data_IF_812190043700
#
_entry.id   IF_812190043700
#
_cell.length_a   1.000
_cell.length_b   1.000
_cell.length_c   1.000
_cell.angle_alpha   90.00
_cell.angle_beta   90.00
_cell.angle_gamma   90.00
#
_symmetry.space_group_name_H-M   'P 1'
#
loop_
_entity.id
_entity.type
_entity.pdbx_description
1 polymer ?
#
# COMPACT_ATOMS: atom_id res chain seq x y z
N UNK A 1 7.78 18.52 10.02
CA UNK A 1 8.55 18.66 8.38
C UNK A 1 10.55 18.17 9.09
N UNK A 2 10.82 17.35 8.28
CA UNK A 2 12.31 17.58 8.67
C UNK A 2 13.41 18.32 9.13
N UNK A 3 13.21 20.19 8.57
CA UNK A 3 13.26 21.10 8.51
C UNK A 3 13.13 21.28 10.41
N UNK A 4 12.43 21.38 10.74
CA UNK A 4 11.44 21.70 11.73
C UNK A 4 10.77 23.08 11.82
N UNK A 5 10.78 23.77 10.21
CA UNK A 5 9.79 24.63 10.18
C UNK A 5 8.37 24.86 9.73
N UNK A 6 7.47 23.53 10.14
CA UNK A 6 6.29 23.08 9.46
C UNK A 6 5.70 21.97 10.18
N UNK A 7 4.43 22.10 11.02
CA UNK A 7 3.87 20.77 11.69
C UNK A 7 2.87 20.22 10.66
N UNK A 8 2.54 19.03 10.46
CA UNK A 8 1.55 18.30 10.21
C UNK A 8 0.47 17.84 11.12
N UNK A 9 -1.00 17.60 11.09
CA UNK A 9 -1.58 17.42 11.80
C UNK A 9 -3.15 16.88 10.95
N UNK A 10 -4.14 16.17 11.59
CA UNK A 10 -5.39 15.95 10.71
C UNK A 10 -6.64 16.57 11.18
N UNK A 11 -6.61 17.76 10.86
CA UNK A 11 -8.29 17.85 11.03
C UNK A 11 -9.40 16.51 10.66
N UNK A 12 -9.97 16.25 11.87
CA UNK A 12 -11.07 15.31 12.32
C UNK A 12 -12.86 15.85 12.35
N UNK A 13 -12.83 15.72 11.36
CA UNK A 13 -14.57 15.99 11.34
C UNK A 13 -15.58 14.53 12.15
N UNK A 14 -15.63 14.38 13.59
CA UNK A 14 -16.01 13.15 13.97
C UNK A 14 -17.66 12.75 13.48
N UNK A 15 -18.18 11.43 13.51
CA UNK A 15 -19.47 11.42 13.57
C UNK A 15 -19.70 10.61 14.45
N UNK A 16 -21.38 10.28 14.88
CA UNK A 16 -21.76 9.13 16.12
C UNK A 16 -21.19 8.29 15.89
N UNK A 17 -20.77 7.84 17.43
CA UNK A 17 -20.46 6.57 17.34
C UNK A 17 -21.39 5.24 17.38
N UNK A 18 -21.63 4.64 16.64
CA UNK A 18 -22.20 3.04 16.27
C UNK A 18 -21.60 1.80 17.31
N UNK A 19 -22.67 0.95 17.35
CA UNK A 19 -21.99 -0.13 18.50
C UNK A 19 -22.78 -1.37 17.85
N UNK A 20 -21.79 -2.19 18.00
CA UNK A 20 -22.63 -3.69 17.61
C UNK A 20 -22.24 -4.38 19.42
N UNK A 21 -23.38 -5.13 19.90
CA UNK A 21 -23.62 -5.99 20.96
C UNK A 21 -23.31 -7.14 20.72
N UNK A 22 -22.85 -7.74 21.43
CA UNK A 22 -22.56 -9.40 21.72
C UNK A 22 -22.32 -9.75 22.82
N UNK A 23 -22.71 -11.04 23.30
CA UNK A 23 -22.76 -12.24 24.37
C UNK A 23 -22.14 -13.13 24.42
N UNK A 24 -20.61 -12.91 25.68
CA UNK A 24 -20.19 -13.83 26.10
C UNK A 24 -20.45 -14.56 27.01
N UNK A 25 -21.01 -15.82 26.29
CA UNK A 25 -21.61 -16.89 27.14
C UNK A 25 -21.26 -17.48 28.64
N UNK A 26 -20.00 -17.62 28.22
CA UNK A 26 -18.90 -18.24 29.38
C UNK A 26 -17.41 -17.41 29.38
N UNK A 27 -17.77 -16.16 30.22
CA UNK A 27 -16.80 -15.69 30.30
C UNK A 27 -15.81 -16.60 31.71
N UNK A 28 -14.29 -16.34 31.51
CA UNK A 28 -13.99 -17.29 32.64
C UNK A 28 -13.72 -16.21 33.66
N UNK A 29 -14.23 -15.60 34.28
CA UNK A 29 -13.75 -14.72 35.84
C UNK A 29 -15.00 -14.85 36.24
N UNK A 30 -16.47 -14.88 35.95
CA UNK A 30 -17.79 -15.36 36.17
C UNK A 30 -18.73 -16.11 35.80
N UNK A 31 -20.03 -16.90 36.46
CA UNK A 31 -20.88 -18.09 36.10
C UNK A 31 -21.35 -16.88 35.04
N UNK A 32 -22.00 -15.61 34.99
CA UNK A 32 -23.28 -15.29 34.25
C UNK A 32 -22.54 -14.68 33.44
N UNK A 33 -23.42 -14.51 31.84
CA UNK A 33 -22.81 -14.12 30.94
C UNK A 33 -22.73 -12.58 30.66
N UNK A 34 -21.66 -12.37 29.71
CA UNK A 34 -21.26 -10.66 29.70
C UNK A 34 -21.55 -10.08 28.85
N UNK A 35 -22.63 -9.17 28.70
CA UNK A 35 -22.70 -8.19 27.67
C UNK A 35 -21.08 -7.56 27.06
N UNK A 36 -20.85 -7.45 25.82
CA UNK A 36 -19.84 -6.60 25.32
C UNK A 36 -20.65 -5.87 24.43
N UNK A 37 -19.93 -4.45 24.08
CA UNK A 37 -20.23 -4.01 22.96
C UNK A 37 -18.81 -3.25 22.17
N UNK A 38 -18.70 -3.08 21.11
CA UNK A 38 -17.68 -3.01 20.56
C UNK A 38 -18.16 -1.27 19.44
N UNK A 39 -17.38 -0.83 19.29
CA UNK A 39 -17.47 0.73 18.16
C UNK A 39 -17.76 -0.06 16.69
N UNK A 40 -18.63 0.06 16.10
CA UNK A 40 -18.36 -0.74 14.68
C UNK A 40 -19.48 0.11 13.82
N UNK A 41 -18.82 1.08 13.02
CA UNK A 41 -19.47 1.75 11.81
C UNK A 41 -19.82 0.38 10.89
N UNK A 42 -21.13 0.37 10.19
CA UNK A 42 -21.49 -0.78 9.67
C UNK A 42 -21.43 -0.13 8.01
N UNK A 43 -21.69 -0.53 6.96
CA UNK A 43 -22.20 -0.17 5.66
C UNK A 43 -23.69 0.48 5.63
N UNK A 44 -22.89 1.89 5.00
CA UNK A 44 -24.22 3.05 5.41
C UNK A 44 -24.42 4.08 6.27
N UNK A 45 -23.17 3.32 7.50
CA UNK A 45 -23.46 4.25 8.42
C UNK A 45 -21.96 5.76 8.04
N UNK A 46 -21.60 7.11 8.54
CA UNK A 46 -20.86 7.88 8.07
C UNK A 46 -19.97 7.55 8.52
N UNK A 47 -18.29 7.61 7.90
CA UNK A 47 -17.10 7.58 8.68
C UNK A 47 -16.76 9.16 9.29
N UNK A 48 -15.56 9.08 10.68
CA UNK A 48 -15.05 9.94 10.55
C UNK A 48 -14.23 10.79 9.41
N UNK A 49 -14.60 12.18 9.07
CA UNK A 49 -13.75 12.66 7.86
C UNK A 49 -12.64 13.15 8.13
N UNK A 50 -11.36 13.02 7.61
CA UNK A 50 -9.79 13.44 8.03
C UNK A 50 -9.43 14.13 6.97
N UNK A 51 -8.57 15.71 7.54
CA UNK A 51 -8.22 16.43 6.13
C UNK A 51 -6.65 16.84 6.98
N UNK A 52 -5.72 15.97 5.93
CA UNK A 52 -3.76 16.52 6.54
C UNK A 52 -4.35 18.00 6.17
N UNK A 53 -3.22 18.74 7.48
CA UNK A 53 -3.61 19.96 6.91
C UNK A 53 -1.97 20.42 7.52
N UNK A 54 -1.43 21.31 7.60
CA UNK A 54 -0.07 22.17 7.58
C UNK A 54 -0.59 23.06 8.37
N UNK A 55 0.45 23.72 9.02
CA UNK A 55 0.97 24.33 9.41
C UNK A 55 2.11 24.91 9.64
N UNK A 56 2.66 26.66 9.59
CA UNK A 56 3.54 27.17 9.77
C UNK A 56 4.22 27.51 11.16
N UNK A 57 5.44 26.84 11.91
CA UNK A 57 5.63 27.01 12.92
C UNK A 57 5.66 28.88 13.40
N UNK A 58 6.50 29.34 13.00
CA UNK A 58 6.67 31.04 12.75
C UNK A 58 5.43 31.69 13.28
N UNK A 59 4.77 31.26 11.56
CA UNK A 59 3.51 32.38 11.64
C UNK A 59 2.35 31.69 11.92
N UNK A 60 2.18 30.84 12.63
CA UNK A 60 1.10 29.92 12.57
C UNK A 60 0.36 29.47 11.10
N UNK A 61 0.28 30.48 10.13
CA UNK A 61 -0.42 30.06 8.92
C UNK A 61 -0.71 28.58 8.52
N UNK A 62 -2.16 28.68 8.27
CA UNK A 62 -2.48 27.03 8.14
C UNK A 62 -2.46 26.77 7.10
N UNK A 63 -2.04 25.73 5.87
CA UNK A 63 -2.12 25.25 4.41
C UNK A 63 -3.14 24.23 4.36
N UNK A 64 -4.51 24.45 4.36
CA UNK A 64 -5.48 23.27 4.03
C UNK A 64 -5.91 23.15 2.79
N UNK A 65 -5.49 21.77 2.54
CA UNK A 65 -5.63 21.36 0.84
C UNK A 65 -7.31 21.47 0.48
N UNK A 66 -7.01 21.05 -0.72
CA UNK A 66 -8.65 20.91 -1.32
C UNK A 66 -8.76 19.44 -1.22
N UNK A 67 -10.28 18.97 -0.87
CA UNK A 67 -10.46 17.15 -0.81
C UNK A 67 -11.00 16.98 -1.87
N UNK A 68 -11.28 17.24 -2.42
CA UNK A 68 -11.54 16.74 -3.80
C UNK A 68 -11.04 15.45 -4.21
N UNK A 69 -10.03 15.10 -3.99
CA UNK A 69 -9.32 13.85 -4.84
C UNK A 69 -9.45 12.77 -3.25
N UNK A 70 -9.78 13.22 -2.17
CA UNK A 70 -10.12 11.97 -1.34
C UNK A 70 -11.51 12.73 -0.68
N UNK A 71 -12.86 13.06 -0.93
CA UNK A 71 -13.77 13.40 -0.53
C UNK A 71 -14.39 12.03 0.10
N UNK A 72 -14.73 10.43 -0.35
CA UNK A 72 -15.29 9.54 -0.28
C UNK A 72 -14.71 8.68 0.58
N UNK A 73 -14.18 8.83 1.79
CA UNK A 73 -12.91 8.25 2.68
C UNK A 73 -13.90 7.10 3.22
N UNK A 74 -13.11 6.08 2.97
CA UNK A 74 -13.09 4.85 3.84
C UNK A 74 -11.89 5.18 5.00
N UNK A 75 -10.65 5.13 4.75
CA UNK A 75 -9.32 5.59 5.41
C UNK A 75 -9.03 6.23 4.75
N UNK A 76 -7.81 7.29 5.40
CA UNK A 76 -6.64 7.89 4.98
C UNK A 76 -5.41 7.31 5.99
N UNK A 77 -3.89 7.06 5.30
CA UNK A 77 -3.24 6.90 5.82
C UNK A 77 -2.88 7.92 6.86
N UNK A 78 -1.80 7.86 8.15
CA UNK A 78 -0.85 8.96 8.74
C UNK A 78 -0.26 9.66 8.02
N UNK A 79 -0.05 10.70 7.29
CA UNK A 79 0.80 11.53 6.59
C UNK A 79 1.95 11.90 7.09
N UNK A 80 3.23 11.72 5.98
CA UNK A 80 4.15 11.38 6.43
C UNK A 80 4.80 12.50 5.37
N UNK A 81 6.39 13.29 6.11
CA UNK A 81 6.80 13.91 5.40
C UNK A 81 8.30 13.43 4.22
N UNK A 82 7.74 14.39 3.25
CA UNK A 82 9.30 14.08 2.71
C UNK A 82 10.46 14.40 3.02
N UNK A 83 12.11 13.96 2.26
CA UNK A 83 13.00 14.14 3.28
C UNK A 83 13.44 16.10 3.10
N UNK A 84 12.80 16.46 1.84
CA UNK A 84 13.07 17.97 1.51
C UNK A 84 12.06 19.04 1.67
N UNK A 85 11.22 18.30 2.79
CA UNK A 85 10.15 19.24 3.68
C UNK A 85 9.36 19.89 2.59
N UNK A 86 8.95 19.63 1.73
CA UNK A 86 8.28 20.14 0.34
C UNK A 86 7.14 19.79 0.12
N UNK A 87 6.89 18.57 0.65
CA UNK A 87 5.54 17.55 0.59
C UNK A 87 5.01 16.38 1.50
N UNK A 88 3.97 16.69 1.89
CA UNK A 88 3.63 15.49 2.73
C UNK A 88 2.48 14.40 1.95
N UNK A 89 2.74 13.37 1.73
CA UNK A 89 2.80 12.26 1.37
C UNK A 89 1.54 11.24 2.44
N UNK A 90 0.37 10.95 1.81
CA UNK A 90 -0.58 9.98 2.40
C UNK A 90 -1.31 9.12 1.33
N UNK A 91 -1.71 7.85 2.09
CA UNK A 91 -3.03 7.33 1.58
C UNK A 91 -4.37 7.50 1.69
N UNK A 92 -5.06 7.34 0.05
CA UNK A 92 -6.49 7.57 0.29
C UNK A 92 -7.40 5.76 -0.14
N UNK A 93 -8.18 5.74 0.79
CA UNK A 93 -8.63 4.85 0.27
C UNK A 93 -10.01 4.93 -0.22
N UNK A 94 -10.79 5.00 -0.87
CA UNK A 94 -12.26 5.09 -1.14
C UNK A 94 -13.28 3.97 -0.52
N UNK A 95 -14.33 4.89 0.00
CA UNK A 95 -15.62 4.47 0.46
C UNK A 95 -16.01 3.49 -1.10
N UNK A 96 -16.17 2.19 -0.39
CA UNK A 96 -16.27 0.92 -1.81
C UNK A 96 -14.95 0.11 -2.29
N UNK A 97 -14.14 0.68 -2.02
CA UNK A 97 -12.40 0.73 -2.51
C UNK A 97 -12.56 0.08 -3.95
N UNK A 98 -13.19 1.09 -4.46
CA UNK A 98 -12.93 1.24 -6.17
C UNK A 98 -11.93 2.38 -6.59
N UNK A 99 -11.42 2.92 -5.74
CA UNK A 99 -10.27 4.00 -5.71
C UNK A 99 -9.11 3.78 -4.62
N UNK A 100 -8.49 3.62 -5.09
CA UNK A 100 -6.82 3.67 -4.07
C UNK A 100 -6.13 4.79 -4.22
N UNK A 101 -5.48 5.65 -3.84
CA UNK A 101 -4.57 6.37 -3.92
C UNK A 101 -3.36 7.14 -3.09
N UNK A 102 -2.35 7.17 -3.69
CA UNK A 102 -1.07 8.08 -2.80
C UNK A 102 -0.95 9.41 -3.65
N UNK A 103 -1.67 10.31 -2.15
CA UNK A 103 -1.68 11.20 -2.39
C UNK A 103 -0.24 12.33 -1.67
N UNK A 104 0.31 13.33 -2.31
CA UNK A 104 1.00 14.44 -2.16
C UNK A 104 0.34 15.82 -2.09
N UNK A 105 0.44 16.39 -1.35
CA UNK A 105 0.24 18.10 -0.58
C UNK A 105 1.97 18.71 -0.61
N UNK A 106 1.31 19.85 -1.46
CA UNK A 106 2.55 20.34 -1.50
C UNK A 106 2.58 21.63 0.22
N UNK A 107 3.37 21.69 0.75
CA UNK A 107 3.99 22.45 1.73
C UNK A 107 4.05 23.54 1.57
N UNK A 108 3.99 24.36 -0.11
CA UNK A 108 3.99 25.93 -0.13
C UNK A 108 2.81 26.60 -0.12
N UNK A 109 1.71 25.81 -0.66
CA UNK A 109 0.26 26.28 -1.52
C UNK A 109 -1.28 25.55 -0.67
N UNK A 110 -0.71 24.10 -0.52
CA UNK A 110 -1.77 23.27 -0.18
C UNK A 110 -2.28 22.29 -1.38
N UNK A 111 -1.90 22.78 -2.71
CA UNK A 111 -2.18 21.65 -3.85
C UNK A 111 -2.15 20.49 -3.83
N UNK A 112 -3.10 19.56 -4.13
CA UNK A 112 -2.83 18.32 -4.35
C UNK A 112 -3.31 17.18 -5.32
N UNK A 113 -1.87 16.55 -5.59
CA UNK A 113 -1.88 15.71 -6.97
C UNK A 113 -1.83 14.20 -6.65
N UNK A 114 -2.30 13.15 -7.16
CA UNK A 114 -1.92 11.65 -7.03
C UNK A 114 -0.06 11.91 -7.54
N UNK A 115 0.37 10.84 -6.94
CA UNK A 115 1.37 10.21 -6.91
C UNK A 115 1.26 8.90 -8.13
N UNK A 116 0.26 7.78 -7.21
CA UNK A 116 0.04 6.95 -8.04
C UNK A 116 -1.93 6.91 -7.70
N UNK A 117 -2.46 6.55 -8.89
CA UNK A 117 -3.86 6.10 -8.63
C UNK A 117 -3.90 5.09 -9.39
N UNK A 118 -4.85 3.99 -8.22
CA UNK A 118 -5.63 2.65 -8.78
C UNK A 118 -6.85 2.65 -8.29
N UNK A 119 -7.30 2.24 -9.72
CA UNK A 119 -8.94 1.92 -9.81
C UNK A 119 -9.54 0.95 -10.32
N UNK A 120 -10.64 0.51 -9.94
CA UNK A 120 -11.72 -1.05 -10.53
C UNK A 120 -12.43 -0.43 -10.43
N UNK A 121 -13.66 -0.81 -11.95
CA UNK A 121 -15.04 -1.19 -11.65
C UNK A 121 -15.13 -2.37 -10.58
N UNK A 122 -14.89 -2.69 -9.86
CA UNK A 122 -15.16 -3.88 -9.05
C UNK A 122 -14.61 -3.64 -7.22
N UNK A 123 -13.16 -3.62 -7.14
CA UNK A 123 -12.49 -3.63 -5.83
C UNK A 123 -11.13 -3.49 -6.30
N UNK A 124 -10.29 -2.49 -5.51
CA UNK A 124 -9.01 -2.64 -4.94
C UNK A 124 -8.37 -3.76 -4.28
N UNK A 125 -7.56 -4.11 -4.65
CA UNK A 125 -6.94 -5.27 -3.26
C UNK A 125 -6.31 -4.32 -2.38
N UNK A 126 -6.89 -3.92 -1.98
CA UNK A 126 -5.51 -2.64 -1.10
C UNK A 126 -4.93 -2.87 -0.25
N UNK A 127 -5.43 -4.61 0.60
CA UNK A 127 -4.45 -5.35 1.40
C UNK A 127 -2.96 -5.91 0.94
N UNK A 128 -3.31 -6.28 -0.50
CA UNK A 128 -2.20 -6.85 -1.13
C UNK A 128 -1.34 -5.81 -1.56
N UNK A 129 -1.76 -4.81 -1.73
CA UNK A 129 -0.77 -3.24 -2.47
C UNK A 129 0.46 -3.64 -1.99
N UNK A 130 1.38 -4.18 -3.05
CA UNK A 130 3.22 -3.98 -2.38
C UNK A 130 3.54 -2.36 -2.76
N UNK A 131 4.33 -1.70 -2.31
CA UNK A 131 5.00 -0.11 -2.61
C UNK A 131 6.47 -0.16 -1.74
N UNK A 132 7.06 0.46 -2.76
CA UNK A 132 8.37 0.85 -2.42
C UNK A 132 9.08 2.20 -3.45
N UNK A 133 9.31 3.15 -2.46
CA UNK A 133 10.22 4.14 -2.94
C UNK A 133 11.38 4.03 -3.26
N UNK A 134 11.99 4.32 -4.32
CA UNK A 134 13.68 3.74 -4.61
C UNK A 134 14.07 4.96 -3.91
N UNK A 135 15.75 4.47 -3.91
CA UNK A 135 16.69 5.53 -3.26
C UNK A 135 16.67 6.55 -3.77
N UNK A 136 16.33 6.78 -5.33
CA UNK A 136 16.50 7.59 -6.02
C UNK A 136 15.65 9.05 -5.71
N UNK A 137 14.58 8.96 -4.63
CA UNK A 137 13.16 9.51 -4.81
C UNK A 137 12.61 9.97 -6.38
N UNK A 138 12.99 9.24 -7.29
CA UNK A 138 12.25 9.54 -8.55
C UNK A 138 11.61 8.10 -9.14
N UNK A 139 11.33 6.40 -8.64
CA UNK A 139 10.89 5.86 -9.25
C UNK A 139 10.12 4.84 -7.64
N UNK A 140 9.18 4.46 -8.56
CA UNK A 140 8.32 3.80 -7.23
C UNK A 140 8.02 2.37 -7.96
N UNK A 141 8.33 1.03 -7.29
CA UNK A 141 8.11 0.41 -7.59
C UNK A 141 6.40 -0.23 -6.96
N UNK A 142 5.39 -0.65 -7.70
CA UNK A 142 4.21 -0.66 -7.58
C UNK A 142 3.10 -2.05 -8.13
N UNK A 143 2.73 -2.47 -6.91
CA UNK A 143 1.60 -3.67 -7.37
C UNK A 143 0.61 -3.50 -7.70
N UNK A 144 0.16 -4.41 -8.70
CA UNK A 144 -1.82 -3.53 -8.86
C UNK A 144 -1.70 -5.27 -9.98
N UNK A 145 -3.17 -5.13 -9.51
CA UNK A 145 -4.14 -6.34 -10.77
C UNK A 145 -4.81 -6.02 -11.94
N UNK A 146 -4.43 -4.81 -12.46
CA UNK A 146 -4.85 -4.35 -13.46
C UNK A 146 -5.40 -4.90 -14.95
N UNK A 147 -4.52 -5.96 -14.79
CA UNK A 147 -4.71 -6.88 -15.79
C UNK A 147 -5.44 -8.15 -15.58
N UNK A 148 -6.16 -8.66 -14.32
CA UNK A 148 -6.75 -9.56 -13.96
C UNK A 148 -5.61 -10.11 -12.95
N UNK A 149 -4.04 -10.10 -12.95
CA UNK A 149 -2.95 -10.60 -12.24
C UNK A 149 -2.44 -9.46 -11.65
N UNK A 150 -2.21 -9.79 -10.29
CA UNK A 150 -1.20 -8.96 -9.38
C UNK A 150 0.58 -8.93 -10.23
N UNK A 151 0.78 -7.80 -10.49
CA UNK A 151 1.53 -7.68 -10.87
C UNK A 151 2.27 -6.18 -10.63
N UNK A 152 3.80 -6.25 -11.41
CA UNK A 152 4.66 -5.52 -10.66
C UNK A 152 5.02 -4.06 -11.63
N UNK A 153 4.93 -2.50 -11.36
CA UNK A 153 5.06 -1.72 -12.62
C UNK A 153 5.92 -0.39 -12.10
N UNK A 154 6.68 -0.40 -12.86
CA UNK A 154 7.68 1.07 -12.40
C UNK A 154 7.02 2.05 -12.65
N UNK A 155 6.82 3.01 -11.99
CA UNK A 155 6.24 4.18 -11.52
C UNK A 155 7.37 5.38 -11.63
N UNK A 156 7.18 6.37 -12.84
CA UNK A 156 7.44 8.04 -12.41
C UNK A 156 7.33 8.75 -11.32
N UNK A 157 7.76 9.01 -10.00
CA UNK A 157 7.14 9.27 -9.16
C UNK A 157 6.38 10.90 -9.33
N UNK A 158 7.59 11.98 -10.48
CA UNK A 158 7.01 13.14 -10.86
C UNK A 158 5.66 13.21 -11.68
N UNK A 159 5.57 12.65 -12.55
CA UNK A 159 4.31 12.49 -13.57
C UNK A 159 3.25 11.65 -12.77
N UNK A 160 3.77 10.34 -11.72
CA UNK A 160 2.28 9.93 -11.28
C UNK A 160 2.16 8.84 -12.16
N UNK A 161 2.95 8.26 -13.52
CA UNK A 161 2.32 7.48 -14.83
C UNK A 161 3.45 6.25 -14.34
N UNK A 162 2.57 4.90 -14.60
CA UNK A 162 3.52 4.05 -15.24
C UNK A 162 4.28 3.86 -16.30
N UNK A 163 5.93 3.53 -16.03
CA UNK A 163 7.08 3.40 -16.59
C UNK A 163 6.82 2.10 -18.12
N UNK A 164 6.79 1.21 -17.06
CA UNK A 164 6.47 -0.10 -18.09
C UNK A 164 6.02 -0.83 -16.70
N UNK A 165 5.35 -2.51 -17.26
CA UNK A 165 5.55 -3.50 -16.70
C UNK A 165 6.34 -4.12 -16.42
N UNK A 166 6.86 -4.35 -14.81
CA UNK A 166 7.65 -5.34 -14.48
C UNK A 166 8.04 -6.57 -14.70
N UNK A 167 6.72 -7.46 -14.24
CA UNK A 167 5.77 -8.73 -14.07
C UNK A 167 5.40 -9.02 -15.27
N UNK A 168 4.66 -9.80 -15.81
CA UNK A 168 3.85 -9.69 -16.73
C UNK A 168 3.49 -11.58 -17.03
N UNK A 169 2.01 -11.79 -17.04
CA UNK A 169 1.62 -12.91 -17.85
C UNK A 169 0.23 -13.58 -16.93
N UNK A 170 -0.17 -14.84 -17.06
CA UNK A 170 -1.24 -15.34 -16.53
C UNK A 170 -0.66 -16.01 -15.41
N UNK A 171 -0.13 -15.52 -13.99
CA UNK A 171 0.10 -15.96 -13.17
C UNK A 171 0.40 -14.61 -12.05
N UNK A 172 0.50 -14.96 -11.02
CA UNK A 172 0.08 -14.03 -9.61
C UNK A 172 1.44 -13.45 -8.87
N UNK A 173 1.89 -12.39 -9.04
CA UNK A 173 3.31 -12.09 -7.61
C UNK A 173 2.66 -11.83 -6.21
N UNK A 174 3.09 -12.98 -5.75
CA UNK A 174 2.63 -13.67 -4.24
C UNK A 174 3.66 -12.63 -3.14
N UNK A 175 4.54 -12.63 -3.19
CA UNK A 175 5.69 -11.59 -1.57
C UNK A 175 6.99 -10.89 -2.57
N UNK A 176 7.00 -10.21 -2.12
CA UNK A 176 8.25 -9.43 -2.34
C UNK A 176 9.42 -9.95 -0.93
N UNK A 177 10.53 -10.46 -1.65
CA UNK A 177 11.49 -10.56 -0.91
C UNK A 177 12.51 -10.03 -0.70
N UNK A 178 12.66 -8.97 -1.70
CA UNK A 178 14.01 -8.41 -1.93
C UNK A 178 13.67 -7.38 -2.85
N UNK A 179 14.11 -5.77 -2.86
CA UNK A 179 14.36 -4.94 -3.70
C UNK A 179 16.06 -5.35 -3.54
N UNK A 180 16.66 -5.13 -4.62
CA UNK A 180 18.22 -5.33 -4.89
C UNK A 180 18.47 -3.49 -6.14
N UNK A 181 18.74 -2.22 -4.96
CA UNK A 181 18.12 -1.50 -5.99
C UNK A 181 19.64 -0.95 -6.05
N UNK A 182 20.50 -1.55 -5.85
CA UNK A 182 21.89 -1.59 -6.47
C UNK A 182 23.09 -2.41 -8.06
N UNK A 183 21.74 -3.59 -7.58
CA UNK A 183 21.95 -4.45 -9.27
C UNK A 183 20.52 -4.58 -9.75
N UNK A 184 19.43 -3.62 -9.22
CA UNK A 184 18.42 -3.36 -10.24
C UNK A 184 17.89 -4.68 -10.11
N UNK A 185 17.46 -5.71 -9.33
CA UNK A 185 16.81 -6.80 -9.15
C UNK A 185 15.81 -6.70 -8.54
N UNK A 186 14.37 -7.66 -8.74
CA UNK A 186 13.77 -7.76 -7.58
C UNK A 186 13.33 -9.64 -7.13
N UNK A 187 13.49 -10.09 -6.01
CA UNK A 187 13.51 -11.17 -5.47
C UNK A 187 11.82 -11.08 -5.23
N UNK A 188 11.50 -11.94 -5.55
CA UNK A 188 9.68 -12.04 -5.29
C UNK A 188 9.30 -13.85 -5.25
N UNK A 189 8.15 -14.22 -4.33
CA UNK A 189 7.71 -15.76 -4.74
C UNK A 189 6.27 -15.13 -5.89
N UNK A 190 6.15 -16.79 -6.41
CA UNK A 190 4.60 -16.23 -7.32
C UNK A 190 3.83 -17.65 -6.97
N UNK A 191 2.74 -17.80 -7.73
CA UNK A 191 2.06 -18.35 -8.21
C UNK A 191 1.75 -19.02 -9.69
N UNK A 192 1.68 -20.29 -10.28
CA UNK A 192 0.78 -20.24 -11.43
C UNK A 192 1.96 -19.87 -12.20
N UNK A 193 3.30 -19.25 -12.46
CA UNK A 193 4.28 -19.63 -13.28
C UNK A 193 4.58 -20.43 -14.41
N UNK A 194 4.70 -21.71 -13.75
CA UNK A 194 4.74 -22.77 -14.74
C UNK A 194 2.81 -23.23 -14.39
N UNK A 195 3.03 -23.41 -16.08
CA UNK A 195 1.97 -23.99 -16.53
C UNK A 195 1.48 -25.72 -16.95
N UNK A 196 2.24 -26.29 -16.39
CA UNK A 196 2.32 -27.80 -16.42
C UNK A 196 2.21 -28.36 -14.96
N UNK A 197 1.93 -27.56 -13.28
CA UNK A 197 1.52 -27.71 -12.44
C UNK A 197 0.40 -27.26 -11.53
N UNK A 198 0.12 -27.77 -10.43
CA UNK A 198 -0.63 -26.62 -9.66
C UNK A 198 -0.80 -25.13 -9.65
N UNK A 199 -1.40 -24.67 -10.28
CA UNK A 199 -1.34 -22.88 -9.59
C UNK A 199 -0.97 -22.18 -8.45
N UNK A 200 -1.62 -23.09 -7.48
CA UNK A 200 -1.40 -23.14 -6.04
C UNK A 200 0.24 -22.96 -5.49
N UNK A 201 1.17 -24.05 -5.97
CA UNK A 201 2.73 -24.29 -5.69
C UNK A 201 3.39 -22.99 -6.19
N UNK A 202 4.32 -22.65 -4.57
CA UNK A 202 4.65 -21.11 -4.48
C UNK A 202 6.30 -21.49 -4.76
N UNK A 203 6.45 -20.45 -5.52
CA UNK A 203 7.91 -20.56 -6.21
C UNK A 203 8.28 -18.81 -6.27
N UNK A 204 9.90 -19.55 -6.20
CA UNK A 204 10.69 -18.17 -5.95
C UNK A 204 11.44 -17.78 -7.06
N UNK A 205 11.70 -16.62 -7.66
CA UNK A 205 11.93 -15.93 -8.81
C UNK A 205 13.11 -14.40 -8.68
N UNK A 206 13.44 -14.29 -9.48
CA UNK A 206 14.17 -13.19 -9.77
C UNK A 206 13.62 -12.24 -10.99
N UNK A 207 13.74 -11.50 -11.27
CA UNK A 207 13.83 -10.21 -12.54
C UNK A 207 14.35 -9.04 -12.02
N UNK A 208 15.26 -8.72 -13.34
CA UNK A 208 15.32 -6.43 -13.68
C UNK A 208 14.44 -6.12 -13.36
N UNK A 209 14.84 -4.64 -13.02
CA UNK A 209 13.72 -3.93 -13.29
C UNK A 209 13.22 -3.63 -13.97
N UNK A 210 13.35 -3.22 -15.43
CA UNK A 210 13.63 -2.90 -17.05
C UNK A 210 12.26 -4.44 -17.05
N UNK A 211 12.28 -5.49 -16.08
CA UNK A 211 11.17 -6.44 -16.52
C UNK A 211 12.15 -7.88 -17.43
N UNK A 212 13.16 -7.67 -17.59
CA UNK A 212 14.19 -8.80 -18.31
C UNK A 212 14.36 -9.90 -17.27
N UNK A 213 15.14 -10.87 -17.97
CA UNK A 213 15.65 -11.82 -16.72
C UNK A 213 14.96 -12.40 -15.87
N UNK A 214 13.62 -12.66 -15.83
CA UNK A 214 13.29 -13.88 -15.49
C UNK A 214 13.74 -14.94 -15.17
N UNK A 215 14.20 -15.23 -14.03
CA UNK A 215 15.13 -16.13 -13.31
C UNK A 215 14.06 -17.26 -12.29
N UNK A 216 14.05 -18.86 -12.54
CA UNK A 216 13.58 -19.33 -11.30
C UNK A 216 14.52 -19.89 -10.83
N UNK A 217 14.29 -19.71 -9.40
CA UNK A 217 14.97 -20.18 -8.03
C UNK A 217 15.00 -21.06 -7.58
N UNK A 218 13.93 -21.82 -7.88
CA UNK A 218 13.11 -23.07 -7.30
C UNK A 218 12.75 -23.89 -7.90
N UNK A 219 13.73 -24.31 -9.32
CA UNK A 219 13.37 -25.29 -10.70
C UNK A 219 12.58 -26.27 -10.20
N UNK A 220 12.82 -26.88 -8.97
CA UNK A 220 12.02 -28.14 -8.48
C UNK A 220 10.72 -28.27 -8.80
N UNK A 221 9.85 -29.40 -9.04
CA UNK A 221 8.12 -29.53 -8.76
C UNK A 221 7.72 -29.63 -8.00
N UNK A 222 7.00 -28.43 -7.40
CA UNK A 222 5.88 -28.52 -5.72
C UNK A 222 6.04 -27.25 -5.65
N UNK A 223 5.48 -27.04 -4.04
CA UNK A 223 5.70 -25.59 -3.32
C UNK A 223 6.59 -25.84 -2.77
N UNK A 224 7.65 -24.97 -2.77
CA UNK A 224 8.44 -24.12 -1.70
C UNK A 224 8.66 -23.54 -0.80
N UNK A 225 9.41 -23.61 0.16
CA UNK A 225 9.40 -22.46 1.07
C UNK A 225 11.53 -21.78 1.47
N UNK A 226 11.45 -21.05 0.78
CA UNK A 226 13.28 -20.61 0.86
C UNK A 226 13.60 -19.62 1.98
N UNK A 227 14.42 -19.85 1.96
CA UNK A 227 15.41 -18.59 3.19
C UNK A 227 16.93 -18.43 2.21
N UNK A 228 16.93 -16.65 2.29
CA UNK A 228 17.70 -16.13 1.41
C UNK A 228 19.32 -15.48 2.37
N UNK A 229 20.14 -16.01 1.94
CA UNK A 229 21.47 -15.29 3.02
C UNK A 229 21.42 -13.53 2.69
N UNK A 230 21.71 -12.83 3.79
CA UNK A 230 21.62 -11.56 3.98
C UNK A 230 22.26 -10.78 2.47
N UNK A 231 23.33 -12.06 1.81
CA UNK A 231 23.68 -11.39 0.52
C UNK A 231 23.10 -11.83 -0.46
N UNK A 232 22.01 -12.35 -0.60
CA UNK A 232 21.15 -12.84 -1.61
C UNK A 232 21.53 -13.83 -2.25
N UNK A 233 23.37 -14.28 -1.59
CA UNK A 233 24.08 -15.24 -2.78
C UNK A 233 23.87 -16.81 -2.55
N UNK A 234 23.30 -17.15 -1.33
CA UNK A 234 22.87 -18.28 -0.89
C UNK A 234 21.05 -18.71 -1.04
N UNK A 235 20.72 -19.60 -1.08
CA UNK A 235 19.33 -19.93 -1.25
C UNK A 235 19.41 -22.14 -0.33
N UNK A 236 18.73 -21.72 0.77
CA UNK A 236 18.03 -22.97 1.23
C UNK A 236 16.56 -23.02 1.13
N UNK A 237 16.56 -24.46 0.30
CA UNK A 237 14.65 -24.88 -0.52
C UNK A 237 14.65 -26.35 0.51
N UNK A 238 13.08 -25.79 0.73
CA UNK A 238 12.61 -27.10 1.32
C UNK A 238 11.33 -27.51 0.62
#
# INVERSE_FOLDING_TARGET
>A
SPDSRKVASCKIRPTEKRYVYYVESSPADQLQPKLHKQEYAKPGDELPFKVPCIYEVETGRAIIPSTELFNHQYHISRPSWDKDSRTLTFEYNERGHQNYRILEISAEDGTVRPIIEESSDKYVNYSRIYRHHLRDGKRIIWSSERDNWNHLYMYDRATGKPTHQITKGEWYVRDIIRIDEENEFIYFSANGVQTDEDPYHIRYYRIGFDGNGLTDLTPERGTHKAWFSRDMQYLVDV
#
